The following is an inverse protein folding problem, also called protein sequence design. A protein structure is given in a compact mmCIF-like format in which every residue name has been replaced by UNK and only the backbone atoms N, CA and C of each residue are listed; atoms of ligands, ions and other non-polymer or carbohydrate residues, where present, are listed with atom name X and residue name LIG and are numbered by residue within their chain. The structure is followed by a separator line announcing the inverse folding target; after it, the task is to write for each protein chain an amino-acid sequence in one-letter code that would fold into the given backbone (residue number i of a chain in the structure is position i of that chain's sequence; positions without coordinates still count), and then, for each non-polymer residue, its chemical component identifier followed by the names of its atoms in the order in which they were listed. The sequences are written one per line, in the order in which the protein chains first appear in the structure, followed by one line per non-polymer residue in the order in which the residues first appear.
data_IF_706521166397
#
_entry.id   IF_706521166397
#
_cell.length_a   1.000
_cell.length_b   1.000
_cell.length_c   1.000
_cell.angle_alpha   90.00
_cell.angle_beta   90.00
_cell.angle_gamma   90.00
#
_symmetry.space_group_name_H-M   'P 1'
#
loop_
_entity.id
_entity.type
_entity.pdbx_description
1 polymer ?
#
# COMPACT_ATOMS: atom_id res chain seq x y z
N UNK A 1 99.78 -7.83 26.70
CA UNK A 1 98.52 -8.10 27.07
C UNK A 1 98.39 -7.16 27.47
N UNK A 2 97.35 -6.27 26.88
CA UNK A 2 96.38 -5.13 27.27
C UNK A 2 94.84 -5.64 26.84
N UNK A 3 93.86 -5.84 27.42
CA UNK A 3 92.26 -6.17 26.93
C UNK A 3 92.07 -4.74 27.03
N UNK A 4 91.21 -4.57 25.80
CA UNK A 4 90.56 -3.12 25.65
C UNK A 4 88.52 -4.09 26.02
N UNK A 5 88.32 -3.75 26.84
CA UNK A 5 86.61 -3.75 27.07
C UNK A 5 85.81 -3.26 26.21
N UNK A 6 85.12 -3.75 25.43
CA UNK A 6 83.80 -2.92 25.10
C UNK A 6 82.85 -3.54 25.71
N UNK A 7 81.91 -1.97 26.05
CA UNK A 7 80.73 -1.69 26.91
C UNK A 7 79.72 -1.49 26.11
N UNK A 8 78.51 -2.80 25.85
CA UNK A 8 77.45 -2.61 25.11
C UNK A 8 76.53 -2.20 26.04
N UNK A 9 76.49 -0.72 25.73
CA UNK A 9 74.82 -0.15 26.24
C UNK A 9 73.85 -0.79 25.78
N UNK A 10 72.81 -1.63 26.29
CA UNK A 10 71.23 -2.20 26.40
C UNK A 10 70.34 -1.08 25.80
N UNK A 11 69.91 -0.40 24.98
CA UNK A 11 68.83 0.59 25.26
C UNK A 11 67.48 -0.36 25.56
N UNK A 12 67.11 -0.38 26.89
CA UNK A 12 65.38 -0.56 26.57
C UNK A 12 64.39 0.82 26.22
N UNK A 13 64.05 0.48 25.33
CA UNK A 13 62.44 0.99 24.63
C UNK A 13 61.55 0.65 25.52
N UNK A 14 60.73 1.67 26.44
CA UNK A 14 59.84 1.36 27.17
C UNK A 14 58.52 1.69 25.94
N UNK A 15 58.31 0.40 25.57
CA UNK A 15 56.69 1.41 24.63
C UNK A 15 55.81 1.38 25.25
N UNK A 16 54.99 2.59 25.73
CA UNK A 16 53.64 2.74 26.31
C UNK A 16 52.78 2.74 25.07
N UNK A 17 51.72 1.69 25.56
CA UNK A 17 50.94 1.05 24.88
C UNK A 17 49.71 2.16 25.57
N UNK A 18 49.42 3.20 24.22
CA UNK A 18 48.52 4.26 24.65
C UNK A 18 47.11 3.42 24.80
N UNK A 19 46.44 2.93 25.50
CA UNK A 19 44.96 2.70 25.37
C UNK A 19 44.60 3.53 24.98
N UNK A 20 44.30 3.96 23.45
CA UNK A 20 42.93 4.64 23.06
C UNK A 20 41.94 3.79 22.69
N UNK A 21 41.31 4.00 23.88
CA UNK A 21 39.38 3.77 24.18
C UNK A 21 38.83 4.26 22.75
N UNK A 22 38.46 3.91 21.69
CA UNK A 22 37.55 4.10 20.53
C UNK A 22 36.72 4.59 20.75
N UNK A 23 36.26 5.86 21.13
CA UNK A 23 35.17 6.61 21.54
C UNK A 23 34.32 6.18 20.43
N UNK A 24 32.84 4.85 21.04
CA UNK A 24 32.36 4.27 20.03
C UNK A 24 31.77 5.90 19.15
N UNK A 25 31.44 5.73 17.37
CA UNK A 25 31.27 7.03 17.42
C UNK A 25 29.66 6.98 17.35
N UNK A 26 28.69 7.80 18.22
CA UNK A 26 27.51 8.01 18.19
C UNK A 26 26.93 8.36 17.08
N UNK A 27 26.34 7.60 16.19
CA UNK A 27 25.29 7.84 14.96
C UNK A 27 25.06 9.52 15.11
N UNK A 28 25.46 10.57 13.91
CA UNK A 28 24.57 11.57 13.62
C UNK A 28 22.86 11.85 13.82
N UNK A 29 22.65 12.82 14.64
CA UNK A 29 21.07 12.56 14.31
C UNK A 29 20.44 12.75 13.22
N UNK A 30 19.28 11.84 12.82
CA UNK A 30 18.62 12.83 11.60
C UNK A 30 18.34 13.77 11.51
N UNK A 31 18.15 13.99 9.63
CA UNK A 31 18.21 15.62 9.45
C UNK A 31 16.74 15.80 9.49
N UNK A 32 16.26 17.28 10.08
CA UNK A 32 15.49 17.90 10.76
C UNK A 32 14.74 17.89 9.44
N UNK A 33 13.04 17.24 10.18
CA UNK A 33 12.40 17.25 8.89
C UNK A 33 11.67 18.91 8.17
N UNK A 34 11.65 18.27 7.08
CA UNK A 34 10.80 19.79 6.28
C UNK A 34 9.58 19.22 5.84
N UNK A 35 8.65 20.70 5.39
CA UNK A 35 7.44 20.40 5.35
C UNK A 35 7.15 19.20 3.84
N UNK A 36 6.53 18.39 3.69
CA UNK A 36 6.06 17.37 2.70
C UNK A 36 6.78 16.25 2.89
N UNK A 37 7.50 16.37 3.80
CA UNK A 37 8.51 14.92 4.05
C UNK A 37 7.37 13.76 4.16
N UNK A 38 7.42 12.66 3.37
CA UNK A 38 7.19 11.53 3.56
C UNK A 38 7.60 10.74 4.41
N UNK A 39 7.31 9.77 5.43
CA UNK A 39 7.70 9.23 6.04
C UNK A 39 7.17 7.65 6.11
N UNK A 40 7.98 6.85 5.81
CA UNK A 40 7.59 5.25 6.17
C UNK A 40 7.69 4.71 7.79
N UNK A 41 6.52 3.95 8.68
CA UNK A 41 7.20 3.26 10.18
C UNK A 41 6.55 1.86 10.23
N UNK A 42 7.09 1.44 10.67
CA UNK A 42 7.47 0.27 11.05
C UNK A 42 6.78 -0.38 12.62
N UNK A 43 5.75 -0.95 13.03
CA UNK A 43 5.60 -1.54 13.89
C UNK A 43 5.56 -3.21 14.65
N UNK A 44 6.10 -3.65 15.40
CA UNK A 44 5.25 -5.08 15.75
C UNK A 44 4.05 -4.95 16.90
N UNK A 45 3.10 -5.59 16.79
CA UNK A 45 1.78 -5.62 17.83
C UNK A 45 2.56 -5.83 18.62
N UNK A 46 3.00 -7.04 18.64
CA UNK A 46 3.41 -8.31 19.40
C UNK A 46 5.03 -8.91 19.62
N UNK A 47 5.48 -9.64 20.09
CA UNK A 47 7.02 -10.36 20.04
C UNK A 47 8.05 -9.67 19.97
N UNK A 48 8.78 -9.99 18.98
CA UNK A 48 10.51 -9.37 18.90
C UNK A 48 9.99 -7.69 18.23
N UNK A 49 10.62 -6.92 18.46
CA UNK A 49 10.58 -5.74 17.89
C UNK A 49 8.99 -4.64 19.05
N UNK A 50 8.54 -5.47 19.52
CA UNK A 50 7.07 -4.93 19.79
C UNK A 50 7.05 -3.54 20.41
N UNK A 51 8.49 -3.07 21.45
CA UNK A 51 8.59 -2.05 22.32
C UNK A 51 9.24 -0.68 21.04
N UNK A 52 9.23 -0.78 20.14
CA UNK A 52 10.06 -0.02 18.88
C UNK A 52 9.28 -0.38 17.83
N UNK A 53 8.90 1.13 17.15
CA UNK A 53 8.57 1.94 15.80
C UNK A 53 9.74 2.14 15.46
N UNK A 54 9.71 1.71 14.11
CA UNK A 54 11.29 2.42 13.04
C UNK A 54 10.30 3.37 12.25
N UNK A 55 11.44 4.55 12.01
CA UNK A 55 10.77 5.44 11.05
C UNK A 55 11.90 5.73 9.72
N UNK A 56 11.52 5.88 8.99
CA UNK A 56 12.47 6.30 7.37
C UNK A 56 11.12 7.24 7.14
N UNK A 57 12.53 8.46 6.96
CA UNK A 57 12.19 9.51 5.72
C UNK A 57 12.37 9.31 4.50
N UNK A 58 11.32 8.52 3.26
CA UNK A 58 11.37 8.32 2.06
C UNK A 58 11.77 9.72 0.97
N UNK A 59 11.42 10.90 1.71
CA UNK A 59 12.03 11.60 0.25
C UNK A 59 10.85 12.81 0.85
N UNK A 60 10.52 13.64 -0.12
CA UNK A 60 9.71 15.07 -0.58
C UNK A 60 8.29 14.41 -1.17
N UNK A 61 7.10 14.77 -0.78
CA UNK A 61 6.02 14.17 -1.52
C UNK A 61 6.26 14.93 -2.62
N UNK A 62 6.21 15.90 -3.65
CA UNK A 62 6.83 16.14 -4.66
C UNK A 62 7.27 14.63 -5.79
N UNK A 63 8.06 14.34 -5.23
CA UNK A 63 8.92 13.49 -5.54
C UNK A 63 7.52 12.37 -6.47
N UNK A 64 6.53 11.89 -5.54
CA UNK A 64 5.28 11.28 -5.45
C UNK A 64 4.41 11.53 -6.70
N UNK A 65 4.07 12.57 -5.95
CA UNK A 65 2.81 13.54 -6.62
C UNK A 65 3.38 14.40 -7.97
N UNK A 66 4.12 14.43 -8.40
CA UNK A 66 4.77 14.43 -9.78
C UNK A 66 5.67 13.67 -10.72
N UNK A 67 5.42 12.44 -10.11
CA UNK A 67 5.38 11.52 -10.73
C UNK A 67 5.15 11.20 -11.85
N UNK A 68 5.32 10.63 -13.42
CA UNK A 68 4.84 10.36 -14.01
C UNK A 68 3.56 9.25 -14.21
N UNK A 69 2.24 9.27 -14.62
CA UNK A 69 1.17 8.85 -14.68
C UNK A 69 1.92 7.20 -14.82
N UNK A 70 1.63 6.04 -14.17
CA UNK A 70 2.37 4.62 -14.51
C UNK A 70 3.89 4.38 -14.34
N UNK A 71 4.21 5.30 -14.25
CA UNK A 71 5.89 5.30 -13.70
C UNK A 71 6.17 4.63 -12.22
N UNK A 72 7.26 4.02 -12.32
CA UNK A 72 7.76 3.08 -11.22
C UNK A 72 9.03 2.98 -10.90
N UNK A 73 9.57 3.53 -9.93
CA UNK A 73 10.57 3.58 -9.13
C UNK A 73 10.90 3.32 -7.94
N UNK A 74 12.26 2.30 -7.26
CA UNK A 74 12.88 2.35 -6.04
C UNK A 74 12.99 3.29 -5.49
N UNK A 75 12.71 3.61 -4.35
CA UNK A 75 13.10 4.89 -3.64
C UNK A 75 14.25 4.69 -2.73
N UNK A 76 15.46 5.81 -3.73
CA UNK A 76 17.09 5.53 -3.35
C UNK A 76 17.62 6.68 -2.16
N UNK A 77 18.38 6.37 -1.64
CA UNK A 77 18.98 6.99 -0.43
C UNK A 77 18.44 6.65 0.66
N UNK A 78 17.98 5.50 0.96
CA UNK A 78 17.49 5.04 2.24
C UNK A 78 18.32 4.21 3.20
N UNK A 79 19.72 4.40 2.46
CA UNK A 79 20.49 3.15 3.19
C UNK A 79 20.10 1.67 3.33
N UNK A 80 20.70 0.70 4.08
CA UNK A 80 19.87 -0.63 3.87
C UNK A 80 18.62 -0.51 5.10
N UNK A 81 17.53 -0.48 5.01
CA UNK A 81 16.84 -0.25 6.12
C UNK A 81 16.59 -1.93 6.29
N UNK A 82 16.69 -2.73 5.41
CA UNK A 82 16.43 -4.26 5.26
C UNK A 82 17.11 -4.89 6.72
N UNK A 83 18.56 -4.50 6.64
CA UNK A 83 18.95 -4.92 7.86
C UNK A 83 19.10 -4.12 9.34
N UNK A 84 18.25 -3.52 9.15
CA UNK A 84 17.74 -2.83 10.47
C UNK A 84 16.24 -3.31 10.99
N UNK A 85 15.72 -3.94 9.88
CA UNK A 85 14.13 -4.68 9.71
C UNK A 85 14.73 -5.80 10.50
N UNK A 86 15.49 -6.25 9.65
CA UNK A 86 15.94 -8.01 10.32
C UNK A 86 16.44 -7.54 11.95
N UNK A 87 17.45 -7.18 12.37
CA UNK A 87 17.70 -6.63 13.50
C UNK A 87 16.64 -6.45 14.42
N UNK A 88 16.06 -5.70 14.02
CA UNK A 88 14.70 -5.10 15.20
C UNK A 88 13.69 -5.89 14.98
N UNK A 89 13.32 -7.04 14.40
CA UNK A 89 11.84 -7.54 14.18
C UNK A 89 12.24 -9.23 13.62
N UNK A 90 13.57 -9.52 13.43
CA UNK A 90 14.13 -10.78 13.00
C UNK A 90 14.40 -10.90 11.92
N UNK A 91 14.74 -11.87 11.13
CA UNK A 91 15.14 -12.34 9.88
C UNK A 91 13.79 -12.81 8.96
N UNK A 92 12.50 -13.35 9.76
CA UNK A 92 11.72 -13.56 8.75
C UNK A 92 10.85 -12.46 9.06
N UNK A 93 10.65 -11.26 9.15
CA UNK A 93 9.85 -9.75 9.46
C UNK A 93 8.96 -9.43 8.20
N UNK A 94 9.30 -9.84 7.24
CA UNK A 94 8.59 -9.76 5.75
C UNK A 94 7.85 -10.85 5.68
N UNK A 95 7.30 -12.08 6.89
CA UNK A 95 5.58 -12.66 6.72
C UNK A 95 5.32 -12.60 8.01
N UNK A 96 5.75 -11.46 8.84
CA UNK A 96 5.28 -11.72 10.04
C UNK A 96 4.06 -10.51 10.28
N UNK A 97 2.25 -11.65 10.59
CA UNK A 97 1.33 -11.34 11.11
C UNK A 97 1.18 -10.20 11.93
N UNK A 98 1.96 -10.11 12.58
CA UNK A 98 2.15 -9.01 13.85
C UNK A 98 3.33 -8.25 13.86
N UNK A 99 3.58 -7.81 12.31
CA UNK A 99 4.45 -6.64 12.14
C UNK A 99 3.80 -6.10 11.39
N UNK A 100 3.64 -4.51 11.23
CA UNK A 100 2.78 -3.79 10.81
C UNK A 100 3.89 -2.78 10.08
N UNK A 101 3.53 -1.76 8.57
CA UNK A 101 3.99 -0.66 8.08
C UNK A 101 2.75 0.05 7.57
N UNK A 102 3.58 1.63 7.58
CA UNK A 102 2.42 2.67 7.18
C UNK A 102 3.04 4.30 6.50
N UNK A 103 2.35 4.56 5.70
CA UNK A 103 3.00 5.71 5.07
C UNK A 103 2.55 6.82 5.42
N UNK A 104 3.04 8.25 5.70
CA UNK A 104 2.68 9.35 6.16
C UNK A 104 2.78 10.30 6.26
N UNK A 105 2.44 11.44 5.55
CA UNK A 105 2.91 12.87 5.32
C UNK A 105 2.14 13.68 6.09
N UNK A 106 2.78 15.24 5.92
CA UNK A 106 1.55 16.62 6.19
C UNK A 106 2.59 17.73 5.18
N UNK A 107 1.67 18.88 4.60
CA UNK A 107 1.92 20.01 4.52
C UNK A 107 1.69 20.96 5.36
N UNK A 108 2.15 21.84 5.93
CA UNK A 108 1.22 22.56 6.99
C UNK A 108 1.07 23.92 5.98
N UNK A 109 0.16 24.70 6.42
CA UNK A 109 -0.60 25.08 5.20
C UNK A 109 -1.80 26.54 5.93
N UNK A 110 -1.61 27.30 6.36
CA UNK A 110 -1.98 28.34 7.37
C UNK A 110 -3.83 27.65 7.54
N UNK A 111 -4.55 26.76 8.67
CA UNK A 111 -5.56 26.63 8.55
C UNK A 111 -5.84 25.69 7.22
N UNK A 112 -5.41 25.15 6.50
CA UNK A 112 -5.65 24.45 5.10
C UNK A 112 -4.65 23.75 4.60
N UNK A 113 -3.80 22.54 5.68
CA UNK A 113 -3.15 21.86 5.63
C UNK A 113 -3.99 20.38 4.25
N UNK A 114 -2.32 19.88 3.79
CA UNK A 114 -2.82 18.52 2.98
C UNK A 114 -2.05 17.60 3.79
N UNK A 115 -2.95 16.33 4.17
CA UNK A 115 -2.45 15.25 4.89
C UNK A 115 -2.49 14.10 3.74
N UNK A 116 -1.74 13.15 4.24
CA UNK A 116 -1.53 12.04 2.91
C UNK A 116 -1.20 10.36 4.51
N UNK A 117 -2.05 9.76 3.60
CA UNK A 117 -2.30 8.24 4.65
C UNK A 117 -1.81 7.26 3.42
N UNK A 118 -1.20 6.47 3.97
CA UNK A 118 -1.54 5.10 2.79
C UNK A 118 -2.73 4.18 3.41
N UNK A 119 -3.24 3.17 2.55
CA UNK A 119 -4.50 2.09 3.02
C UNK A 119 -3.87 0.62 2.40
N UNK A 120 -3.66 -0.23 3.15
CA UNK A 120 -3.65 -1.30 2.61
C UNK A 120 -4.67 -2.12 1.40
N UNK A 121 -4.21 -2.61 0.56
CA UNK A 121 -5.07 -3.33 -0.71
C UNK A 121 -5.53 -4.77 0.07
N UNK A 122 -6.70 -4.60 0.10
CA UNK A 122 -7.04 -6.30 0.73
C UNK A 122 -7.26 -7.27 -0.48
N UNK A 123 -6.51 -6.82 -1.31
CA UNK A 123 -6.29 -7.51 -2.76
C UNK A 123 -5.44 -6.80 -3.50
N UNK A 124 -4.18 -7.22 -3.61
CA UNK A 124 -2.56 -6.87 -4.06
C UNK A 124 -3.37 -6.29 -5.63
N UNK A 125 -3.86 -7.06 -6.50
CA UNK A 125 -4.56 -6.14 -7.49
C UNK A 125 -5.73 -5.64 -7.66
N UNK A 126 -5.86 -4.85 -6.62
CA UNK A 126 -7.38 -4.14 -6.67
C UNK A 126 -6.86 -2.74 -5.69
N UNK A 127 -7.11 -1.68 -6.01
CA UNK A 127 -7.03 -0.16 -4.96
C UNK A 127 -8.22 -0.16 -4.07
N UNK A 128 -7.06 -0.23 -3.14
CA UNK A 128 -7.82 0.08 -1.72
C UNK A 128 -8.55 1.72 -2.07
N UNK A 129 -9.90 1.23 -1.50
CA UNK A 129 -10.79 2.47 -1.33
C UNK A 129 -10.29 3.65 -0.99
N UNK A 130 -10.09 4.72 -1.87
CA UNK A 130 -9.82 6.35 -1.20
C UNK A 130 -10.23 6.47 -0.03
N UNK A 131 -9.58 7.31 0.82
CA UNK A 131 -9.76 7.58 2.45
C UNK A 131 -11.45 8.95 2.03
N UNK A 132 -11.74 9.33 3.31
CA UNK A 132 -13.10 10.23 2.94
C UNK A 132 -12.61 11.23 2.65
N UNK A 133 -13.63 12.15 1.96
CA UNK A 133 -12.60 14.14 2.12
C UNK A 133 -13.11 14.13 3.87
N UNK A 134 -12.35 14.97 4.30
CA UNK A 134 -12.24 15.60 5.22
C UNK A 134 -12.46 17.17 5.61
N UNK A 135 -12.83 17.97 6.47
CA UNK A 135 -13.26 19.14 6.81
C UNK A 135 -12.14 19.81 6.94
N UNK A 136 -11.70 21.13 6.66
CA UNK A 136 -10.42 22.03 7.56
C UNK A 136 -10.41 21.93 8.73
N UNK A 137 -11.02 21.18 9.85
CA UNK A 137 -10.75 21.02 11.01
C UNK A 137 -10.23 19.87 11.45
N UNK A 138 -10.85 18.58 10.93
CA UNK A 138 -10.23 17.28 10.58
C UNK A 138 -8.95 17.48 10.14
N UNK A 139 -9.14 18.06 9.07
CA UNK A 139 -7.42 17.48 8.30
C UNK A 139 -6.13 18.41 9.30
N UNK A 140 -6.90 19.69 9.88
CA UNK A 140 -6.20 20.10 10.84
C UNK A 140 -5.53 19.59 12.03
N UNK A 141 -6.27 19.03 12.80
CA UNK A 141 -6.01 17.51 13.58
C UNK A 141 -5.38 16.67 13.29
N UNK A 142 -5.65 16.02 12.41
CA UNK A 142 -4.44 15.16 11.96
C UNK A 142 -3.70 15.31 11.52
N UNK A 143 -2.94 16.70 10.71
CA UNK A 143 -2.02 17.67 10.23
C UNK A 143 -1.06 17.65 11.50
N UNK A 144 -1.70 17.99 13.25
CA UNK A 144 -1.34 18.52 14.01
C UNK A 144 -0.67 16.38 14.71
N UNK A 145 -1.42 16.23 14.66
CA UNK A 145 -0.71 14.86 15.52
C UNK A 145 0.36 13.91 14.22
N UNK A 146 -0.01 14.21 13.16
CA UNK A 146 1.23 13.29 12.07
C UNK A 146 2.32 14.23 12.52
N UNK A 147 2.29 15.82 12.88
CA UNK A 147 3.78 17.02 12.86
C UNK A 147 4.28 16.58 14.24
N UNK A 148 3.12 15.97 15.26
CA UNK A 148 3.54 15.49 16.99
C UNK A 148 4.47 14.49 16.37
N UNK A 149 4.53 13.29 15.83
CA UNK A 149 5.75 11.62 15.49
C UNK A 149 6.76 12.58 14.57
N UNK A 150 6.29 14.10 13.98
CA UNK A 150 7.77 13.96 13.21
C UNK A 150 8.54 14.94 13.86
N UNK A 151 8.38 15.88 14.80
CA UNK A 151 8.37 17.46 14.62
C UNK A 151 8.88 17.28 15.88
N UNK A 152 8.10 16.89 17.43
CA UNK A 152 8.31 17.23 18.49
C UNK A 152 9.22 16.09 19.29
N UNK A 153 9.89 16.56 20.43
CA UNK A 153 10.34 15.86 21.40
C UNK A 153 9.62 14.57 21.64
N UNK A 154 10.64 13.51 21.22
CA UNK A 154 10.54 12.18 21.57
C UNK A 154 10.11 11.18 19.97
N UNK A 155 9.48 12.29 18.96
CA UNK A 155 9.24 12.04 17.63
C UNK A 155 10.70 11.68 17.03
N UNK A 156 10.91 11.71 15.50
CA UNK A 156 11.74 11.45 14.23
C UNK A 156 12.77 12.41 14.66
N UNK A 157 12.62 14.22 14.78
CA UNK A 157 13.08 15.03 14.66
C UNK A 157 14.01 14.44 15.83
N UNK A 158 15.36 14.90 15.92
CA UNK A 158 16.51 15.08 16.85
C UNK A 158 17.20 13.86 17.36
N UNK A 159 16.18 12.60 16.95
CA UNK A 159 16.76 11.32 17.71
C UNK A 159 18.27 11.05 16.50
N UNK A 160 18.69 9.74 16.95
CA UNK A 160 20.37 8.91 16.39
C UNK A 160 19.68 8.51 14.88
N UNK A 161 20.08 8.49 14.10
CA UNK A 161 20.19 7.71 12.91
C UNK A 161 20.91 6.19 13.32
N UNK A 162 20.11 5.45 12.14
CA UNK A 162 20.24 3.84 12.30
C UNK A 162 21.80 3.91 11.86
N UNK A 163 22.76 2.58 12.01
CA UNK A 163 23.83 2.48 11.16
C UNK A 163 23.66 1.53 10.10
N UNK A 164 22.56 1.77 9.75
CA UNK A 164 22.39 1.26 8.03
C UNK A 164 21.34 2.34 7.30
N UNK A 165 21.43 3.66 7.93
CA UNK A 165 20.95 4.26 7.36
C UNK A 165 20.65 5.84 8.33
N UNK A 166 21.21 6.96 7.72
CA UNK A 166 21.39 8.10 7.88
C UNK A 166 19.72 8.87 8.35
N UNK A 167 18.74 8.38 7.96
CA UNK A 167 17.97 8.96 7.39
C UNK A 167 16.46 8.24 7.90
N UNK A 168 16.90 7.25 8.84
CA UNK A 168 15.95 6.24 9.61
C UNK A 168 16.51 6.23 11.13
N UNK A 169 15.44 5.94 11.86
CA UNK A 169 15.39 5.82 13.33
C UNK A 169 14.69 4.95 14.24
N UNK A 170 15.22 4.74 15.36
CA UNK A 170 14.50 3.77 16.22
C UNK A 170 13.62 4.70 17.23
N UNK A 171 12.40 4.28 17.27
CA UNK A 171 11.33 5.15 17.98
C UNK A 171 11.04 4.41 19.20
N UNK A 172 11.78 4.41 20.72
CA UNK A 172 10.79 3.61 21.85
C UNK A 172 9.37 3.96 21.94
N UNK A 173 8.45 2.85 21.45
CA UNK A 173 7.02 3.47 22.13
C UNK A 173 6.61 3.60 23.04
N UNK A 174 6.18 4.84 23.22
CA UNK A 174 5.20 5.52 24.40
C UNK A 174 4.39 6.13 24.30
N UNK A 175 3.25 6.39 25.16
CA UNK A 175 1.84 7.37 25.14
C UNK A 175 1.71 8.16 25.17
N UNK A 176 2.99 8.85 24.44
CA UNK A 176 3.40 10.34 24.12
C UNK A 176 2.36 10.65 22.72
N UNK A 177 2.32 11.96 22.15
CA UNK A 177 1.57 12.11 20.93
C UNK A 177 2.61 11.92 20.01
N UNK A 178 4.17 11.98 20.32
CA UNK A 178 4.86 11.88 19.41
C UNK A 178 5.57 10.23 19.20
N UNK A 179 4.56 9.31 19.66
CA UNK A 179 5.25 8.41 19.38
C UNK A 179 4.32 7.89 18.23
N UNK A 180 4.68 6.67 17.48
CA UNK A 180 4.05 6.96 16.32
C UNK A 180 3.06 5.18 16.73
N UNK A 181 3.42 4.03 17.12
CA UNK A 181 2.53 3.16 18.17
C UNK A 181 1.70 4.11 18.84
N UNK A 182 1.70 5.01 19.58
CA UNK A 182 0.45 5.72 20.23
C UNK A 182 -0.16 6.17 19.19
N UNK A 183 -0.01 6.91 18.00
CA UNK A 183 -1.21 7.38 17.15
C UNK A 183 -1.73 5.89 16.28
N UNK A 184 -1.46 5.24 16.02
CA UNK A 184 -1.76 3.92 15.24
C UNK A 184 -2.04 2.65 15.87
N UNK A 185 -2.00 2.35 17.31
CA UNK A 185 -2.35 1.16 17.78
C UNK A 185 -3.32 1.60 18.97
N UNK A 186 -3.59 2.48 19.46
CA UNK A 186 -4.15 2.70 20.76
C UNK A 186 -5.52 3.27 20.38
N UNK A 187 -6.89 2.85 20.88
CA UNK A 187 -7.99 2.71 20.85
C UNK A 187 -8.19 4.54 20.74
N UNK A 188 -9.28 5.17 19.80
CA UNK A 188 -9.44 6.41 19.85
C UNK A 188 -8.69 7.25 19.42
N UNK A 189 -7.65 6.77 18.88
CA UNK A 189 -6.41 7.73 18.36
C UNK A 189 -7.05 7.75 16.71
N UNK A 190 -7.61 6.38 16.67
CA UNK A 190 -8.15 6.19 14.68
C UNK A 190 -6.84 6.57 13.84
N UNK A 191 -5.97 5.95 14.15
CA UNK A 191 -4.65 7.00 13.23
C UNK A 191 -4.35 8.15 13.02
N UNK A 192 -3.67 8.84 13.87
CA UNK A 192 -3.22 10.37 13.79
C UNK A 192 -4.78 10.81 14.38
N UNK A 193 -5.07 10.57 15.35
CA UNK A 193 -7.05 11.39 15.72
C UNK A 193 -8.01 11.20 15.32
N UNK A 194 -8.53 10.97 16.18
CA UNK A 194 -10.44 10.41 16.07
C UNK A 194 -10.92 11.09 14.47
N UNK A 195 -10.95 12.43 14.47
CA UNK A 195 -10.93 12.90 13.07
C UNK A 195 -10.65 12.81 11.91
N UNK A 196 -9.72 11.80 11.69
CA UNK A 196 -9.25 11.63 10.75
C UNK A 196 -10.01 10.25 9.57
N UNK A 197 -10.78 9.95 10.35
CA UNK A 197 -11.73 8.70 10.07
C UNK A 197 -10.97 7.40 9.38
N UNK A 198 -10.07 7.55 9.29
CA UNK A 198 -8.96 6.09 8.86
C UNK A 198 -9.35 5.06 10.20
N UNK A 199 -9.19 4.49 9.24
CA UNK A 199 -9.64 2.76 9.50
C UNK A 199 -7.97 1.71 10.21
N UNK A 200 -7.78 2.07 9.21
CA UNK A 200 -5.37 1.32 9.34
C UNK A 200 -5.26 2.23 7.88
N UNK A 201 -4.16 2.81 8.49
CA UNK A 201 -2.76 3.32 6.92
C UNK A 201 -1.94 2.37 7.22
N UNK A 202 -2.03 1.20 8.39
CA UNK A 202 -1.27 0.20 8.45
C UNK A 202 -1.47 -1.03 7.67
N UNK A 203 -0.64 -1.90 6.79
CA UNK A 203 -0.69 -3.15 6.28
C UNK A 203 0.27 -4.04 7.38
N UNK A 204 -0.21 -5.26 7.08
CA UNK A 204 0.62 -6.52 7.56
C UNK A 204 1.28 -6.96 6.67
N UNK A 205 2.21 -7.89 7.30
CA UNK A 205 3.44 -8.48 6.57
C UNK A 205 2.45 -10.07 6.65
N UNK A 206 1.13 -10.35 7.06
CA UNK A 206 0.88 -11.71 7.24
C UNK A 206 0.58 -12.96 6.10
N UNK A 207 0.41 -12.00 4.70
CA UNK A 207 0.33 -12.65 3.34
C UNK A 207 1.71 -12.49 2.97
N UNK A 208 3.01 -12.21 3.61
CA UNK A 208 4.41 -11.85 2.90
C UNK A 208 4.45 -10.82 2.07
N UNK A 209 5.37 -10.10 1.75
CA UNK A 209 6.09 -8.93 1.61
C UNK A 209 5.09 -8.75 0.01
N UNK A 210 4.87 -9.85 -1.05
CA UNK A 210 4.62 -9.84 -2.28
C UNK A 210 2.62 -9.92 -1.99
N UNK A 211 2.25 -9.61 -0.78
CA UNK A 211 1.18 -10.10 -0.22
C UNK A 211 0.51 -8.64 0.46
N UNK A 212 1.60 -7.82 0.74
CA UNK A 212 1.14 -6.02 1.17
C UNK A 212 1.33 -4.88 0.24
N UNK A 213 0.35 -4.20 -0.02
CA UNK A 213 0.77 -3.40 -0.79
C UNK A 213 0.12 -2.11 -0.32
N UNK A 214 0.29 -1.01 -0.13
CA UNK A 214 -0.11 0.27 0.35
C UNK A 214 -0.30 1.82 -0.72
N UNK A 215 -1.90 1.69 -1.02
CA UNK A 215 -2.10 2.92 -1.93
C UNK A 215 -2.05 3.98 -1.01
N UNK A 216 -0.94 5.01 -1.32
CA UNK A 216 -0.56 6.22 -0.73
C UNK A 216 -1.81 6.98 -1.34
N UNK A 217 -2.69 7.64 -0.39
CA UNK A 217 -3.84 8.60 -0.72
C UNK A 217 -3.47 10.32 0.08
N UNK A 218 -3.60 11.18 -1.33
CA UNK A 218 -3.87 12.48 -0.64
C UNK A 218 -5.23 12.55 -0.11
N UNK A 219 -5.41 13.93 1.29
CA UNK A 219 -6.12 14.35 1.20
C UNK A 219 -6.31 15.99 1.50
N UNK A 220 -6.67 17.20 0.35
CA UNK A 220 -6.21 18.28 0.31
C UNK A 220 -8.23 19.03 0.59
N UNK A 221 -8.28 20.18 0.81
CA UNK A 221 -9.21 20.55 0.20
C UNK A 221 -10.10 20.58 -0.89
N UNK A 222 -9.20 20.55 -2.32
CA UNK A 222 -9.95 20.00 -3.71
C UNK A 222 -10.20 18.45 -3.57
N UNK A 223 -10.22 17.84 -2.37
CA UNK A 223 -10.40 16.41 -2.76
C UNK A 223 -9.89 15.53 -2.08
N UNK A 224 -9.86 14.02 -1.95
CA UNK A 224 -9.07 13.02 -1.93
C UNK A 224 -8.58 12.24 -3.17
N UNK A 225 -7.17 11.90 -3.70
CA UNK A 225 -6.48 11.62 -4.93
C UNK A 225 -5.61 10.89 -4.28
N UNK A 226 -6.34 9.64 -4.83
CA UNK A 226 -4.76 8.00 -5.24
C UNK A 226 -3.44 8.71 -5.57
N UNK A 227 -2.67 9.03 -4.85
CA UNK A 227 -0.97 8.88 -5.24
C UNK A 227 -0.63 7.86 -6.39
N UNK A 228 -0.52 6.83 -5.35
CA UNK A 228 0.25 5.76 -6.37
C UNK A 228 0.01 4.39 -5.49
N UNK A 229 1.07 3.72 -5.25
CA UNK A 229 1.33 2.61 -4.42
C UNK A 229 2.39 2.32 -4.01
N UNK A 230 2.87 2.00 -2.87
CA UNK A 230 4.34 1.20 -2.13
C UNK A 230 4.30 -0.25 -1.73
N UNK A 231 5.00 -0.44 -2.26
CA UNK A 231 5.36 -1.82 -2.12
C UNK A 231 7.04 -2.30 -1.13
N UNK A 232 7.27 -2.94 -0.66
CA UNK A 232 8.70 -3.74 -0.04
C UNK A 232 9.18 -5.18 -0.22
N UNK A 233 10.29 -5.14 -0.78
CA UNK A 233 10.83 -6.55 -0.66
C UNK A 233 11.52 -6.73 0.26
N UNK A 234 11.78 -8.15 0.26
CA UNK A 234 12.57 -8.80 1.79
C UNK A 234 13.91 -8.49 2.02
N UNK A 235 14.57 -7.55 1.15
CA UNK A 235 15.84 -7.00 1.22
C UNK A 235 15.82 -5.65 1.76
N UNK A 236 14.09 -5.27 1.51
CA UNK A 236 14.10 -3.47 2.50
C UNK A 236 13.62 -2.85 1.04
N UNK A 237 13.71 -2.86 0.31
CA UNK A 237 13.67 -2.04 -1.01
C UNK A 237 12.43 -1.70 -1.34
N UNK A 238 12.56 -0.21 -0.58
CA UNK A 238 10.82 0.54 -1.28
C UNK A 238 10.67 0.64 -2.30
N UNK A 239 9.74 0.32 -3.53
CA UNK A 239 9.21 0.22 -4.35
C UNK A 239 8.24 1.32 -5.13
N UNK A 240 7.92 2.52 -5.46
CA UNK A 240 5.99 3.68 -5.17
C UNK A 240 6.10 3.32 -7.41
N UNK A 241 4.92 2.90 -7.39
CA UNK A 241 4.33 2.62 -8.46
C UNK A 241 3.37 4.08 -8.84
N UNK A 242 3.35 5.16 -9.44
CA UNK A 242 2.57 6.33 -9.30
C UNK A 242 1.16 5.48 -10.14
N UNK A 243 0.07 5.97 -9.38
CA UNK A 243 -1.32 6.15 -10.18
C UNK A 243 -1.16 5.97 -11.53
N UNK A 244 -1.88 5.47 -12.49
CA UNK A 244 -2.37 5.66 -13.90
C UNK A 244 -4.18 6.00 -13.38
N UNK A 245 -4.50 7.54 -13.55
CA UNK A 245 -5.80 8.08 -13.45
C UNK A 245 -6.55 7.26 -14.47
N UNK A 246 -6.57 5.61 -13.93
CA UNK A 246 -8.39 5.41 -14.52
C UNK A 246 -9.10 6.08 -14.34
N UNK A 247 -9.92 6.82 -14.98
CA UNK A 247 -11.14 6.92 -14.77
C UNK A 247 -12.06 5.36 -15.16
N UNK A 248 -12.69 4.89 -13.78
CA UNK A 248 -13.02 3.92 -14.44
C UNK A 248 -14.21 3.57 -14.97
N UNK A 249 -14.44 5.17 -15.70
CA UNK A 249 -15.26 4.89 -16.92
C UNK A 249 -14.13 5.37 -17.87
N UNK A 250 -12.97 5.05 -18.01
CA UNK A 250 -12.36 5.42 -19.61
C UNK A 250 -12.82 4.17 -20.48
N UNK A 251 -13.22 4.88 -21.57
CA UNK A 251 -13.84 4.09 -22.67
C UNK A 251 -12.69 4.30 -23.93
N UNK A 252 -12.09 3.80 -24.02
CA UNK A 252 -10.53 4.18 -24.50
C UNK A 252 -10.92 4.32 -26.11
N UNK A 253 -12.13 3.31 -26.46
CA UNK A 253 -12.40 3.16 -28.08
C UNK A 253 -13.64 3.65 -28.02
N UNK A 254 -14.43 4.26 -27.16
CA UNK A 254 -15.53 4.74 -27.49
C UNK A 254 -16.78 4.02 -27.57
N UNK A 255 -16.62 2.51 -27.15
CA UNK A 255 -18.08 2.11 -27.14
C UNK A 255 -18.90 2.40 -26.43
N UNK A 256 -18.70 2.67 -25.63
CA UNK A 256 -19.90 2.78 -24.04
C UNK A 256 -19.64 1.76 -23.33
N UNK A 257 -18.37 0.87 -23.18
CA UNK A 257 -17.78 -0.18 -22.31
C UNK A 257 -16.30 0.10 -21.85
N UNK A 258 -16.32 0.33 -20.05
CA UNK A 258 -15.13 0.75 -19.71
C UNK A 258 -14.11 -0.19 -19.47
N UNK A 259 -12.81 0.43 -20.26
CA UNK A 259 -11.68 -0.69 -20.16
C UNK A 259 -11.43 -1.40 -19.06
N UNK A 260 -11.64 -1.08 -17.76
CA UNK A 260 -12.14 -1.65 -16.92
C UNK A 260 -12.46 -2.82 -16.73
N UNK A 261 -14.36 -3.07 -17.47
CA UNK A 261 -15.16 -4.14 -17.65
C UNK A 261 -14.57 -4.89 -18.81
N UNK A 262 -13.88 -4.32 -19.81
CA UNK A 262 -13.25 -5.05 -20.89
C UNK A 262 -11.91 -5.81 -20.23
N UNK A 263 -11.44 -5.29 -18.99
CA UNK A 263 -10.29 -6.31 -19.03
C UNK A 263 -11.11 -7.49 -18.37
N UNK A 264 -12.21 -7.42 -16.99
CA UNK A 264 -12.86 -8.65 -16.47
C UNK A 264 -13.45 -9.56 -17.19
N UNK A 265 -14.01 -9.05 -18.72
CA UNK A 265 -14.05 -9.84 -20.08
C UNK A 265 -13.65 -10.36 -20.29
N UNK A 266 -12.03 -9.59 -20.64
CA UNK A 266 -11.25 -9.83 -21.40
C UNK A 266 -10.61 -9.61 -23.06
N UNK A 267 -11.84 -9.18 -23.14
CA UNK A 267 -11.75 -8.27 -24.17
C UNK A 267 -10.84 -6.83 -24.79
N UNK A 268 -10.82 -6.20 -25.76
CA UNK A 268 -9.91 -5.29 -26.25
C UNK A 268 -10.09 -3.83 -25.91
N UNK A 269 -9.37 -3.02 -25.03
CA UNK A 269 -10.04 -1.79 -24.73
C UNK A 269 -9.58 -1.07 -25.84
N UNK A 270 -9.18 -1.28 -27.25
CA UNK A 270 -8.94 -0.58 -28.09
C UNK A 270 -9.39 -0.73 -29.46
N UNK A 271 -10.41 -1.50 -29.19
CA UNK A 271 -11.52 -2.47 -30.51
C UNK A 271 -12.77 -1.96 -29.95
N UNK A 272 -13.46 -0.81 -30.30
CA UNK A 272 -14.98 -0.77 -30.22
C UNK A 272 -15.96 -2.03 -30.48
N UNK A 273 -15.47 -3.04 -31.23
CA UNK A 273 -16.12 -3.96 -31.63
C UNK A 273 -16.32 -5.22 -31.05
N UNK A 274 -14.95 -5.46 -30.35
CA UNK A 274 -14.39 -6.25 -29.00
C UNK A 274 -15.58 -6.11 -27.65
N UNK A 275 -15.91 -6.50 -27.40
CA UNK A 275 -16.78 -6.06 -25.89
C UNK A 275 -17.86 -7.41 -25.64
N UNK A 276 -18.06 -7.77 -24.67
CA UNK A 276 -19.14 -8.88 -23.86
C UNK A 276 -20.46 -8.23 -23.80
N UNK A 277 -21.54 -9.39 -24.79
CA UNK A 277 -22.52 -8.70 -25.22
C UNK A 277 -23.53 -10.08 -24.90
N UNK A 278 -24.47 -10.06 -24.38
CA UNK A 278 -25.53 -10.88 -25.11
C UNK A 278 -25.79 -10.58 -26.77
N UNK A 279 -25.65 -11.78 -27.37
CA UNK A 279 -25.90 -11.92 -28.62
C UNK A 279 -27.80 -12.24 -29.05
N UNK A 280 -28.27 -12.80 -28.34
CA UNK A 280 -29.81 -12.96 -28.14
C UNK A 280 -30.14 -13.87 -26.87
N UNK A 281 -31.47 -13.40 -26.53
CA UNK A 281 -31.96 -14.05 -25.70
C UNK A 281 -33.44 -14.09 -26.53
N UNK A 282 -34.14 -15.78 -26.67
CA UNK A 282 -35.12 -16.40 -27.43
C UNK A 282 -35.94 -17.31 -27.09
N UNK A 283 -37.24 -17.54 -26.55
CA UNK A 283 -37.76 -18.31 -26.56
C UNK A 283 -37.57 -20.01 -27.89
N UNK A 284 -37.41 -21.03 -27.19
CA UNK A 284 -37.45 -21.99 -28.23
C UNK A 284 -37.99 -23.20 -27.96
N UNK A 285 -38.55 -24.09 -28.56
CA UNK A 285 -39.76 -25.03 -28.63
C UNK A 285 -39.10 -25.90 -26.85
N UNK A 286 -37.94 -25.93 -27.02
CA UNK A 286 -36.84 -26.98 -25.84
C UNK A 286 -37.18 -25.70 -24.21
N UNK A 287 -36.93 -24.70 -24.69
CA UNK A 287 -37.13 -23.69 -23.68
C UNK A 287 -36.52 -22.15 -24.02
N UNK A 288 -35.87 -21.30 -23.34
CA UNK A 288 -35.01 -19.88 -23.63
C UNK A 288 -33.63 -20.24 -23.87
N UNK A 289 -33.27 -19.68 -24.81
CA UNK A 289 -31.78 -19.85 -25.08
C UNK A 289 -31.08 -18.08 -24.81
N UNK A 290 -30.26 -18.36 -23.96
CA UNK A 290 -29.45 -17.21 -23.71
C UNK A 290 -28.18 -17.40 -24.86
N UNK A 291 -28.15 -16.30 -25.85
CA UNK A 291 -26.11 -16.58 -26.39
C UNK A 291 -25.42 -15.53 -26.02
N UNK A 292 -24.47 -15.84 -25.82
CA UNK A 292 -23.31 -14.81 -25.42
C UNK A 292 -22.04 -15.05 -26.08
N UNK A 293 -20.92 -13.88 -26.56
CA UNK A 293 -19.83 -14.18 -26.81
C UNK A 293 -18.88 -14.74 -25.20
N UNK A 294 -17.90 -15.01 -25.10
CA UNK A 294 -17.17 -16.00 -24.87
C UNK A 294 -15.60 -15.96 -24.92
N UNK A 295 -14.96 -15.54 -23.85
CA UNK A 295 -13.05 -15.38 -24.16
C UNK A 295 -12.94 -16.65 -23.36
N UNK A 296 -11.78 -17.39 -23.41
CA UNK A 296 -11.27 -18.33 -22.75
C UNK A 296 -10.89 -18.26 -21.09
N UNK A 297 -11.02 -18.65 -20.39
CA UNK A 297 -10.19 -18.76 -18.72
C UNK A 297 -11.34 -17.49 -18.51
N UNK A 298 -12.51 -17.50 -18.87
CA UNK A 298 -13.84 -16.71 -18.33
C UNK A 298 -14.45 -17.04 -17.12
N UNK A 299 -15.38 -16.92 -15.87
CA UNK A 299 -16.09 -17.44 -16.21
C UNK A 299 -17.86 -17.05 -16.03
N UNK A 300 -18.72 -17.38 -16.51
CA UNK A 300 -19.76 -16.74 -16.88
C UNK A 300 -21.19 -16.92 -15.66
N UNK A 301 -21.83 -16.25 -15.38
CA UNK A 301 -22.98 -16.33 -14.69
C UNK A 301 -24.08 -15.72 -15.06
N UNK A 302 -25.44 -17.18 -15.68
CA UNK A 302 -26.59 -16.75 -15.94
C UNK A 302 -27.47 -16.38 -14.73
N UNK A 303 -27.87 -15.22 -14.79
CA UNK A 303 -28.99 -14.67 -13.63
C UNK A 303 -30.53 -14.22 -14.51
N UNK A 304 -31.67 -14.99 -13.43
CA UNK A 304 -32.59 -14.23 -13.82
C UNK A 304 -33.17 -13.50 -12.73
N UNK A 305 -34.50 -12.85 -13.26
CA UNK A 305 -35.21 -11.61 -12.76
C UNK A 305 -36.37 -11.47 -13.09
N UNK A 306 -37.41 -11.62 -12.69
CA UNK A 306 -38.87 -11.64 -13.18
C UNK A 306 -39.01 -9.91 -13.14
N UNK A 307 -38.53 -9.23 -12.10
CA UNK A 307 -38.95 -7.31 -11.80
C UNK A 307 -38.15 -6.45 -12.34
N UNK A 308 -36.65 -6.69 -12.48
CA UNK A 308 -35.66 -6.24 -12.62
C UNK A 308 -35.55 -5.66 -11.50
N UNK A 309 -35.69 -5.56 -10.44
CA UNK A 309 -35.38 -4.50 -9.40
C UNK A 309 -34.30 -5.31 -8.69
N UNK A 310 -33.44 -4.36 -8.11
CA UNK A 310 -31.85 -4.50 -7.15
C UNK A 310 -32.51 -5.91 -6.49
N UNK A 311 -32.15 -6.42 -6.22
CA UNK A 311 -31.80 -7.50 -4.90
C UNK A 311 -32.58 -8.62 -5.80
N UNK A 312 -33.38 -8.61 -6.97
CA UNK A 312 -34.47 -9.63 -7.32
C UNK A 312 -33.69 -10.83 -8.31
N UNK A 313 -32.55 -10.86 -8.82
CA UNK A 313 -31.78 -11.50 -9.69
C UNK A 313 -31.24 -12.47 -8.94
N UNK A 314 -31.35 -13.68 -9.48
CA UNK A 314 -31.06 -15.21 -9.26
C UNK A 314 -29.82 -15.76 -10.07
N UNK A 315 -29.35 -16.48 -9.33
CA UNK A 315 -28.53 -17.21 -10.36
C UNK A 315 -28.54 -18.87 -10.77
N UNK A 316 -28.80 -18.85 -12.02
CA UNK A 316 -29.78 -20.06 -12.71
C UNK A 316 -28.65 -21.17 -13.28
N UNK A 317 -27.25 -20.50 -13.74
CA UNK A 317 -26.11 -21.17 -13.87
C UNK A 317 -24.92 -20.93 -14.12
N UNK A 318 -24.02 -21.54 -14.48
CA UNK A 318 -22.44 -21.12 -14.74
C UNK A 318 -21.83 -21.97 -15.32
N UNK A 319 -20.87 -20.86 -16.17
CA UNK A 319 -20.23 -21.55 -17.30
C UNK A 319 -18.95 -21.21 -17.08
N UNK A 320 -17.51 -21.99 -16.84
CA UNK A 320 -16.26 -21.87 -17.04
C UNK A 320 -15.88 -22.19 -18.44
N UNK A 321 -15.68 -21.21 -19.26
CA UNK A 321 -15.17 -21.12 -20.45
C UNK A 321 -13.61 -21.93 -20.31
N UNK A 322 -13.51 -22.77 -21.48
CA UNK A 322 -12.03 -23.46 -21.77
C UNK A 322 -11.64 -22.86 -23.32
N UNK A 323 -12.69 -21.89 -24.32
CA UNK A 323 -12.14 -21.68 -25.49
C UNK A 323 -13.13 -20.66 -25.63
N UNK A 324 -12.84 -19.85 -26.84
CA UNK A 324 -13.53 -18.20 -27.33
C UNK A 324 -14.77 -18.44 -28.11
N UNK A 325 -15.47 -20.09 -28.29
CA UNK A 325 -16.46 -19.58 -29.31
C UNK A 325 -18.15 -19.51 -28.15
N UNK A 326 -18.60 -18.86 -29.01
CA UNK A 326 -20.37 -18.35 -28.04
C UNK A 326 -20.57 -19.55 -27.44
N UNK A 327 -21.53 -18.97 -26.53
CA UNK A 327 -22.07 -20.36 -25.55
C UNK A 327 -23.41 -20.16 -25.91
N UNK A 328 -24.29 -20.77 -25.96
CA UNK A 328 -25.89 -20.67 -25.38
C UNK A 328 -25.90 -21.74 -24.36
N UNK A 329 -26.58 -21.08 -24.00
CA UNK A 329 -27.28 -21.11 -22.14
C UNK A 329 -28.83 -21.69 -22.44
N UNK A 330 -29.24 -22.82 -21.99
CA UNK A 330 -30.82 -23.79 -22.25
C UNK A 330 -31.43 -23.43 -20.62
N UNK A 331 -32.72 -22.42 -20.58
CA UNK A 331 -33.52 -22.29 -19.55
C UNK A 331 -34.92 -23.05 -19.44
N UNK A 332 -34.84 -24.50 -19.09
CA UNK A 332 -35.77 -25.34 -19.34
C UNK A 332 -36.86 -25.28 -18.29
N UNK A 333 -36.29 -24.36 -17.18
CA UNK A 333 -37.46 -24.00 -16.04
C UNK A 333 -39.11 -23.89 -16.05
N UNK A 334 -39.53 -24.60 -15.68
CA UNK A 334 -41.35 -24.59 -16.70
C UNK A 334 -42.35 -23.18 -15.58
N UNK A 335 -41.53 -22.96 -14.45
CA UNK A 335 -41.80 -21.88 -13.80
C UNK A 335 -41.59 -20.55 -13.95
N UNK A 336 -40.60 -20.54 -14.42
CA UNK A 336 -39.84 -19.13 -15.32
C UNK A 336 -40.31 -19.25 -16.85
N UNK A 337 -40.51 -19.91 -17.58
CA UNK A 337 -40.87 -20.31 -19.02
C UNK A 337 -42.49 -20.08 -18.65
N UNK A 338 -43.08 -20.12 -17.65
CA UNK A 338 -44.73 -19.71 -17.62
C UNK A 338 -45.34 -18.65 -17.55
N UNK A 339 -43.84 -17.54 -16.99
CA UNK A 339 -44.26 -16.18 -16.48
C UNK A 339 -44.46 -15.16 -18.20
N UNK A 340 -45.41 -14.20 -17.92
CA UNK A 340 -45.21 -13.62 -19.00
C UNK A 340 -44.14 -12.74 -19.13
N UNK A 341 -43.61 -12.24 -18.17
CA UNK A 341 -42.09 -10.97 -18.45
C UNK A 341 -41.28 -12.22 -17.37
N UNK A 342 -40.00 -11.77 -18.20
CA UNK A 342 -38.76 -12.54 -17.26
C UNK A 342 -37.57 -11.86 -18.24
N UNK A 343 -36.63 -11.48 -17.35
CA UNK A 343 -35.21 -10.69 -17.58
C UNK A 343 -34.18 -11.39 -17.28
N UNK A 344 -33.56 -12.15 -18.16
CA UNK A 344 -32.15 -12.37 -18.68
C UNK A 344 -30.81 -11.20 -18.15
N UNK A 345 -29.62 -11.74 -17.86
CA UNK A 345 -28.17 -10.81 -17.40
C UNK A 345 -27.36 -12.02 -17.57
N UNK A 346 -26.23 -11.99 -17.69
CA UNK A 346 -25.08 -12.82 -18.17
C UNK A 346 -23.72 -11.67 -17.10
N UNK A 347 -23.23 -12.11 -16.16
CA UNK A 347 -22.09 -11.92 -15.57
C UNK A 347 -20.69 -12.40 -16.10
N UNK A 348 -19.77 -12.03 -16.38
CA UNK A 348 -18.60 -12.27 -16.51
C UNK A 348 -17.46 -11.71 -15.27
N UNK A 349 -16.47 -12.97 -14.94
CA UNK A 349 -15.90 -12.95 -14.04
C UNK A 349 -14.30 -13.60 -14.34
N UNK A 350 -13.36 -13.23 -13.84
CA UNK A 350 -12.09 -14.01 -13.53
C UNK A 350 -11.84 -15.40 -13.11
#
# INVERSE_FOLDING_TARGET
MRAHLYRSALFVLASSVLAVTSAQAVNPAVPDPVTGDVFLAFRASDGQGSATSYLVKLGVDTQFTTAAAGSSFDVSGLGNIGEDLKATYGDGWNTRADLFWGIFSFRPNNGNPIIYGSRERTQVNVRSTAWPTLVQQSRSSTSNQISAVIQNIGGYKGRLSTDNSLIATFQTNSADASSYNKQVATAGTSDFGSLSQWSSIEGSFGNGEAGTILDFHRIAASGVTTVGSFSISASGTIHFTNVVPTNPNTDTDHDGVTDANEAIAGTNPNDSTDFFRLQSVAPAGDGIHVNFNVVASRTYTVEYSQTLAAGSWESIGTYAATGAAPHTFLDTDAVRRSRPTGFYRVRVSQ
#
